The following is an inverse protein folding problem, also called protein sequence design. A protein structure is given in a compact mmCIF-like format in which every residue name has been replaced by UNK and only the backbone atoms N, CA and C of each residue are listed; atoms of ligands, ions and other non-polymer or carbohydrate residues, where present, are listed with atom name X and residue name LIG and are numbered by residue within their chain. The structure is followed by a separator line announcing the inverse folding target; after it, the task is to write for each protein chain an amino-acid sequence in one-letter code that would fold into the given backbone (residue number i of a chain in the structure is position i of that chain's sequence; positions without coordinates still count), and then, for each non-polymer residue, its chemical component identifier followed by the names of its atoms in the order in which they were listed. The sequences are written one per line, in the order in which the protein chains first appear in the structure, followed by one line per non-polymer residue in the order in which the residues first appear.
data_IF_379462648228
#
_entry.id   IF_379462648228
#
_cell.length_a   1.000
_cell.length_b   1.000
_cell.length_c   1.000
_cell.angle_alpha   90.00
_cell.angle_beta   90.00
_cell.angle_gamma   90.00
#
_symmetry.space_group_name_H-M   'P 1'
#
loop_
_entity.id
_entity.type
_entity.pdbx_description
1 polymer ?
#
# COMPACT_ATOMS: atom_id res chain seq x y z
N UNK A 1 -9.56 0.43 -14.01
CA UNK A 1 -9.37 -1.09 -14.03
C UNK A 1 -7.87 -1.14 -15.16
N UNK A 2 -6.52 -1.82 -15.09
CA UNK A 2 -6.00 -2.28 -15.70
C UNK A 2 -5.78 -3.78 -16.25
N UNK A 3 -5.18 -4.18 -17.47
CA UNK A 3 -5.05 -5.17 -17.84
C UNK A 3 -3.68 -6.14 -17.13
N UNK A 4 -3.38 -6.81 -16.46
CA UNK A 4 -2.02 -6.73 -15.97
C UNK A 4 -1.58 -8.05 -16.86
N UNK A 5 -2.09 -9.03 -16.89
CA UNK A 5 -1.82 -10.19 -17.33
C UNK A 5 -3.26 -10.63 -18.14
N UNK A 6 -2.76 -11.10 -19.37
CA UNK A 6 -3.80 -11.83 -20.52
C UNK A 6 -3.27 -13.10 -20.28
N UNK A 7 -4.40 -13.66 -20.20
CA UNK A 7 -4.09 -15.73 -20.01
C UNK A 7 -3.46 -15.85 -21.64
N UNK A 8 -4.53 -15.48 -22.56
CA UNK A 8 -4.33 -15.89 -23.82
C UNK A 8 -3.23 -15.46 -24.73
N UNK A 9 -2.35 -15.37 -25.93
CA UNK A 9 -1.66 -14.90 -26.09
C UNK A 9 -1.92 -14.18 -27.31
N UNK A 10 -3.06 -14.11 -27.78
CA UNK A 10 -4.42 -13.30 -28.85
C UNK A 10 -4.19 -12.18 -28.29
N UNK A 11 -4.42 -11.60 -27.08
CA UNK A 11 -5.18 -10.79 -25.87
C UNK A 11 -3.55 -9.83 -25.38
N UNK A 12 -2.18 -11.15 -25.60
CA UNK A 12 -1.02 -9.68 -25.20
C UNK A 12 -0.74 -8.68 -25.48
N UNK A 13 -1.20 -8.44 -25.86
CA UNK A 13 -1.28 -6.97 -26.64
C UNK A 13 -2.27 -5.98 -26.53
N UNK A 14 -3.07 -6.32 -24.94
CA UNK A 14 -3.60 -5.67 -24.24
C UNK A 14 -3.40 -5.13 -23.34
N UNK A 15 -2.22 -5.89 -23.01
CA UNK A 15 -1.71 -5.62 -21.62
C UNK A 15 -1.00 -4.04 -21.19
N UNK A 16 -1.27 -3.69 -19.79
CA UNK A 16 -0.65 -2.27 -19.52
C UNK A 16 -1.74 -1.25 -20.15
N UNK A 17 -3.25 -1.71 -20.57
CA UNK A 17 -4.28 -1.14 -21.01
C UNK A 17 -5.45 -0.82 -19.83
N UNK A 18 -6.28 0.19 -20.11
CA UNK A 18 -7.51 0.04 -19.19
C UNK A 18 -8.32 -0.47 -19.63
N UNK A 19 -9.26 -0.91 -19.05
CA UNK A 19 -10.59 -1.56 -19.42
C UNK A 19 -11.45 -0.85 -20.46
N UNK A 20 -11.46 0.78 -19.98
CA UNK A 20 -12.11 1.83 -21.29
C UNK A 20 -11.02 2.25 -22.42
N UNK A 21 -9.79 1.64 -22.35
CA UNK A 21 -8.98 1.76 -23.82
C UNK A 21 -9.20 0.45 -24.63
N UNK A 22 -9.40 -0.38 -23.79
CA UNK A 22 -9.98 -1.44 -24.75
C UNK A 22 -11.50 -1.58 -25.30
N UNK A 23 -12.21 -1.26 -24.46
CA UNK A 23 -13.96 -1.08 -24.84
C UNK A 23 -13.94 -0.06 -25.86
N UNK A 24 -12.98 0.80 -25.84
CA UNK A 24 -12.97 2.16 -27.08
C UNK A 24 -12.54 1.06 -28.48
N UNK A 25 -11.10 0.66 -28.37
CA UNK A 25 -11.02 -0.29 -29.18
C UNK A 25 -11.02 -1.34 -29.80
N UNK A 26 -12.50 -1.80 -29.03
CA UNK A 26 -13.50 -3.12 -29.56
C UNK A 26 -14.66 -2.30 -30.17
N UNK A 27 -14.87 -1.24 -29.71
CA UNK A 27 -16.21 -0.37 -29.66
C UNK A 27 -17.44 -0.63 -29.39
N UNK A 28 -17.23 -1.36 -27.84
CA UNK A 28 -17.97 -1.78 -27.43
C UNK A 28 -18.20 -0.59 -25.38
N UNK A 29 -18.97 -0.91 -24.88
CA UNK A 29 -19.17 -0.97 -23.85
C UNK A 29 -18.44 -0.94 -23.36
N UNK A 30 -17.60 -0.65 -21.54
CA UNK A 30 -16.88 -0.28 -20.69
C UNK A 30 -17.05 -1.85 -19.91
N UNK A 31 -18.60 -2.33 -19.42
CA UNK A 31 -18.68 -3.16 -19.29
C UNK A 31 -18.94 -4.27 -19.77
N UNK A 32 -19.30 -4.53 -20.73
CA UNK A 32 -19.53 -5.62 -21.84
C UNK A 32 -18.02 -5.66 -22.39
N UNK A 33 -17.17 -4.90 -22.59
CA UNK A 33 -15.62 -5.32 -22.76
C UNK A 33 -14.86 -5.91 -21.72
N UNK A 34 -15.25 -6.02 -20.56
CA UNK A 34 -14.50 -6.46 -19.01
C UNK A 34 -15.08 -7.65 -19.27
N UNK A 35 -16.44 -8.11 -19.31
CA UNK A 35 -16.95 -9.51 -19.44
C UNK A 35 -16.70 -9.82 -20.61
N UNK A 36 -16.97 -9.96 -21.89
CA UNK A 36 -16.37 -10.19 -22.61
C UNK A 36 -14.57 -10.92 -22.89
N UNK A 37 -13.89 -9.94 -22.52
CA UNK A 37 -12.48 -10.25 -22.44
C UNK A 37 -12.25 -11.10 -21.41
N UNK A 38 -13.08 -11.28 -19.87
CA UNK A 38 -13.17 -11.87 -19.10
C UNK A 38 -13.39 -13.41 -19.42
N UNK A 39 -14.23 -13.42 -20.24
CA UNK A 39 -15.34 -14.55 -21.20
C UNK A 39 -14.16 -15.27 -21.80
N UNK A 40 -13.42 -14.67 -22.91
CA UNK A 40 -12.43 -15.16 -24.13
C UNK A 40 -11.29 -15.74 -23.58
N UNK A 41 -10.87 -15.51 -21.71
CA UNK A 41 -9.87 -16.14 -21.31
C UNK A 41 -10.06 -16.80 -20.18
N UNK A 42 -11.23 -18.03 -20.08
CA UNK A 42 -11.62 -18.62 -19.34
C UNK A 42 -11.87 -18.26 -17.94
N UNK A 43 -11.45 -16.62 -17.70
CA UNK A 43 -11.65 -16.00 -16.56
C UNK A 43 -10.03 -16.74 -15.36
N UNK A 44 -9.54 -16.59 -16.17
CA UNK A 44 -8.00 -16.14 -16.06
C UNK A 44 -7.10 -14.86 -16.08
N UNK A 45 -7.88 -13.81 -16.54
CA UNK A 45 -7.00 -12.76 -17.02
C UNK A 45 -6.96 -12.37 -15.36
N UNK A 46 -5.79 -11.39 -15.67
CA UNK A 46 -5.61 -10.68 -14.40
C UNK A 46 -5.71 -9.27 -14.69
N UNK A 47 -6.38 -8.69 -13.64
CA UNK A 47 -7.05 -7.02 -13.71
C UNK A 47 -6.27 -6.02 -12.40
N UNK A 48 -5.78 -5.00 -12.46
CA UNK A 48 -5.73 -4.84 -11.21
C UNK A 48 -6.09 -3.15 -11.43
N UNK A 49 -7.01 -2.42 -10.34
CA UNK A 49 -7.52 -1.81 -9.73
C UNK A 49 -6.72 -0.42 -9.58
N UNK A 50 -6.52 0.62 -9.78
CA UNK A 50 -5.85 1.27 -9.33
C UNK A 50 -6.45 1.87 -7.30
N UNK A 51 -5.34 1.78 -7.06
CA UNK A 51 -6.19 1.77 -5.19
C UNK A 51 -6.54 3.19 -5.07
N UNK A 52 -7.33 2.67 -3.78
CA UNK A 52 -8.31 3.50 -3.03
C UNK A 52 -7.45 5.00 -3.18
N UNK A 53 -6.22 4.84 -2.50
CA UNK A 53 -5.05 6.25 -2.19
C UNK A 53 -4.38 6.73 -3.11
N UNK A 54 -4.82 6.89 -3.89
CA UNK A 54 -4.02 7.54 -5.49
C UNK A 54 -3.91 8.62 -5.44
N UNK A 55 -4.56 10.05 -4.82
CA UNK A 55 -4.36 11.24 -4.39
C UNK A 55 -2.94 11.24 -3.56
N UNK A 56 -2.11 11.48 -3.84
CA UNK A 56 -0.70 11.75 -2.60
C UNK A 56 -1.05 12.85 -1.41
N UNK A 57 -1.57 13.92 -2.50
CA UNK A 57 -2.05 15.11 -1.42
C UNK A 57 -3.13 15.04 -0.50
N UNK A 58 -4.40 14.22 -0.94
CA UNK A 58 -5.02 13.69 0.21
C UNK A 58 -4.88 12.62 1.19
N UNK A 59 -3.69 11.65 0.80
CA UNK A 59 -3.51 10.88 1.94
C UNK A 59 -2.19 11.76 2.92
N UNK A 60 -1.45 12.44 2.19
CA UNK A 60 -0.68 13.02 2.63
C UNK A 60 -1.01 13.99 4.02
N UNK A 61 -2.53 14.84 3.92
CA UNK A 61 -3.12 15.40 4.58
C UNK A 61 -4.07 14.29 5.75
N UNK A 62 -4.33 13.16 5.30
CA UNK A 62 -4.96 12.18 6.41
C UNK A 62 -3.69 11.73 6.92
N UNK A 63 -2.81 11.44 6.75
CA UNK A 63 -1.75 10.63 7.53
C UNK A 63 -0.99 12.31 8.49
N UNK A 64 -0.98 13.14 8.38
CA UNK A 64 -0.87 14.19 9.24
C UNK A 64 -1.52 15.10 10.05
N UNK A 65 -3.00 14.07 9.65
CA UNK A 65 -3.87 14.20 11.17
C UNK A 65 -3.69 13.83 12.26
N UNK A 66 -3.26 14.90 13.70
CA UNK A 66 -3.14 14.00 14.71
C UNK A 66 -4.47 13.04 15.61
N UNK A 67 -5.30 12.97 14.71
CA UNK A 67 -6.67 11.89 15.10
C UNK A 67 -6.75 10.48 14.04
N UNK A 68 -5.87 10.40 13.19
CA UNK A 68 -5.50 9.22 12.18
C UNK A 68 -4.44 8.46 12.65
N UNK A 69 -4.63 7.73 12.87
CA UNK A 69 -3.96 6.28 13.15
C UNK A 69 -3.01 5.61 11.82
N UNK A 70 -1.79 5.47 11.67
CA UNK A 70 -1.10 4.39 10.82
C UNK A 70 -1.31 3.08 11.45
N UNK A 71 -1.58 2.16 11.14
CA UNK A 71 -1.74 0.79 11.20
C UNK A 71 -2.91 -0.08 11.14
N UNK A 72 -2.72 -0.82 9.44
CA UNK A 72 -3.82 -2.15 9.34
C UNK A 72 -3.19 -2.01 7.89
N UNK A 73 -3.07 -2.88 7.57
CA UNK A 73 -3.24 -3.55 5.70
C UNK A 73 -4.13 -4.50 6.16
N UNK A 74 -4.34 -4.91 4.99
CA UNK A 74 -4.99 -6.27 4.36
C UNK A 74 -4.13 -7.82 4.15
N UNK A 75 -2.86 -7.42 4.12
CA UNK A 75 -1.83 -8.16 3.92
C UNK A 75 -2.09 -9.69 4.81
N UNK A 76 -1.94 -10.47 3.83
CA UNK A 76 -2.39 -11.95 4.17
C UNK A 76 -3.82 -12.95 4.07
N UNK A 77 -4.48 -11.53 3.52
CA UNK A 77 -5.49 -12.55 3.04
C UNK A 77 -5.80 -12.90 2.12
N UNK A 78 -5.47 -12.25 0.43
CA UNK A 78 -5.36 -12.64 -0.54
C UNK A 78 -3.46 -12.20 -1.17
N UNK A 79 -2.55 -13.04 -0.77
CA UNK A 79 -1.13 -13.00 -0.93
C UNK A 79 -0.86 -12.55 -2.42
N UNK A 80 -2.04 -13.39 -3.46
CA UNK A 80 -2.07 -13.07 -4.94
C UNK A 80 -2.37 -11.81 -5.25
N UNK A 81 -3.25 -11.04 -4.62
CA UNK A 81 -3.88 -9.87 -4.67
C UNK A 81 -3.15 -8.50 -4.31
N UNK A 82 -2.82 -8.77 -2.98
CA UNK A 82 -2.13 -7.84 -2.50
C UNK A 82 -1.29 -8.03 -0.99
N UNK A 83 0.09 -7.54 -1.03
CA UNK A 83 0.64 -7.93 0.06
C UNK A 83 0.79 -6.85 0.79
N UNK A 84 0.23 -5.61 1.47
CA UNK A 84 0.39 -4.78 1.94
C UNK A 84 1.01 -4.87 3.22
N UNK A 85 1.96 -5.53 3.06
CA UNK A 85 2.86 -5.88 4.56
C UNK A 85 3.40 -4.26 4.92
N UNK A 86 3.97 -3.94 4.05
CA UNK A 86 5.32 -2.82 4.22
C UNK A 86 4.42 -0.93 4.73
N UNK A 87 3.12 -1.19 5.01
CA UNK A 87 2.41 -0.03 5.85
C UNK A 87 3.55 0.76 6.49
N UNK A 88 4.08 0.14 7.73
CA UNK A 88 5.04 1.41 8.09
C UNK A 88 6.35 1.82 7.38
N UNK A 89 6.99 0.46 7.03
CA UNK A 89 8.04 0.90 6.42
C UNK A 89 7.76 1.55 5.65
N UNK A 90 6.55 1.81 4.81
CA UNK A 90 6.49 2.63 3.68
C UNK A 90 5.41 4.44 4.38
N UNK A 91 5.62 4.14 5.29
CA UNK A 91 5.40 5.74 6.21
C UNK A 91 6.56 6.36 6.44
N UNK A 92 7.48 5.57 6.77
CA UNK A 92 9.31 6.17 7.27
C UNK A 92 9.79 6.11 6.16
N UNK A 93 9.96 5.23 5.26
CA UNK A 93 10.61 5.30 3.88
C UNK A 93 9.95 6.45 2.74
N UNK A 94 8.95 6.24 2.60
CA UNK A 94 8.34 7.11 1.56
C UNK A 94 7.81 8.55 2.13
N UNK A 95 7.24 8.52 2.72
CA UNK A 95 6.43 9.57 3.73
C UNK A 95 7.30 10.49 4.45
N UNK A 96 7.77 9.91 5.49
CA UNK A 96 8.33 10.81 6.36
C UNK A 96 10.05 10.92 5.37
N UNK A 97 10.81 10.02 5.23
CA UNK A 97 12.05 10.12 4.28
C UNK A 97 12.39 10.93 2.90
N UNK A 98 11.63 10.60 1.70
CA UNK A 98 11.38 11.25 0.71
C UNK A 98 10.35 12.50 0.30
N UNK A 99 9.08 11.98 0.64
CA UNK A 99 8.10 13.15 0.70
C UNK A 99 8.21 14.11 2.21
N UNK A 100 8.73 14.15 3.10
CA UNK A 100 9.32 14.80 4.22
C UNK A 100 7.71 15.50 4.93
N UNK A 101 6.82 14.83 4.56
CA UNK A 101 5.56 15.37 5.49
C UNK A 101 5.43 15.61 6.46
N UNK A 102 6.49 14.91 7.34
CA UNK A 102 6.30 14.86 9.07
C UNK A 102 7.66 14.61 9.60
N UNK A 103 8.03 14.65 10.59
CA UNK A 103 9.77 14.45 11.48
C UNK A 103 9.36 13.13 11.50
N UNK A 104 10.73 12.72 11.80
CA UNK A 104 10.98 11.08 11.72
C UNK A 104 10.17 10.67 13.02
N UNK A 105 10.59 11.40 14.24
CA UNK A 105 9.78 11.44 15.65
C UNK A 105 8.44 10.78 15.72
N UNK A 106 7.63 11.97 14.63
CA UNK A 106 6.49 11.93 14.61
C UNK A 106 5.89 10.81 13.75
N UNK A 107 6.66 10.45 12.63
CA UNK A 107 6.11 9.23 12.05
C UNK A 107 6.47 7.64 13.03
N UNK A 108 7.73 7.70 13.41
CA UNK A 108 7.55 6.59 14.87
C UNK A 108 6.44 6.54 15.88
N UNK A 109 5.91 7.88 16.51
CA UNK A 109 5.13 8.05 17.58
C UNK A 109 4.05 7.77 16.68
N UNK A 110 3.71 7.82 15.27
CA UNK A 110 2.39 7.35 15.09
C UNK A 110 2.32 6.41 15.24
N UNK A 111 3.58 5.14 14.54
CA UNK A 111 3.60 3.76 14.35
C UNK A 111 3.39 2.95 15.92
N UNK A 112 3.82 3.67 17.05
CA UNK A 112 4.17 3.10 18.06
C UNK A 112 3.50 3.95 19.34
N UNK A 113 3.55 4.94 20.01
CA UNK A 113 2.85 5.27 20.89
C UNK A 113 1.68 5.86 20.97
N UNK A 114 1.18 6.82 19.69
CA UNK A 114 0.13 6.36 19.38
C UNK A 114 -0.75 5.18 19.40
N UNK A 115 -1.04 4.47 18.54
CA UNK A 115 -1.21 3.14 18.60
C UNK A 115 -1.47 2.92 20.10
N UNK A 116 -0.38 1.79 20.53
CA UNK A 116 -0.68 1.82 22.10
C UNK A 116 -1.79 2.80 22.87
N UNK A 117 -1.47 4.00 22.81
CA UNK A 117 -2.34 4.80 23.58
C UNK A 117 -3.59 4.82 23.61
N UNK A 118 -4.17 4.59 22.23
CA UNK A 118 -5.79 4.90 21.91
C UNK A 118 -5.74 3.64 22.55
N UNK A 119 -5.40 2.16 22.09
CA UNK A 119 -5.96 0.58 22.57
C UNK A 119 -5.64 0.41 24.50
N UNK A 120 -4.75 1.83 24.95
CA UNK A 120 -4.77 1.70 26.32
C UNK A 120 -3.35 0.32 26.82
N UNK A 121 -2.63 0.20 25.92
CA UNK A 121 -1.63 -0.39 26.31
C UNK A 121 -0.50 0.27 26.99
N UNK A 122 -0.41 0.12 28.27
CA UNK A 122 0.46 0.60 29.50
C UNK A 122 2.04 0.11 29.18
N UNK A 123 2.50 1.16 29.16
CA UNK A 123 4.15 0.68 29.49
C UNK A 123 4.69 0.51 28.11
N UNK A 124 3.61 0.94 26.65
CA UNK A 124 3.87 0.78 25.55
C UNK A 124 4.32 1.64 24.69
N UNK A 125 5.01 1.15 23.48
CA UNK A 125 4.99 2.48 22.36
C UNK A 125 6.13 4.00 23.03
N UNK A 126 7.16 3.75 23.89
CA UNK A 126 8.12 4.67 24.10
C UNK A 126 9.38 4.06 24.94
N UNK A 127 10.63 4.39 24.52
CA UNK A 127 11.65 3.91 25.00
C UNK A 127 11.65 4.93 26.45
N UNK A 128 11.45 4.26 27.69
CA UNK A 128 11.43 4.38 29.03
C UNK A 128 12.27 3.38 29.89
N UNK A 129 13.01 4.19 31.02
CA UNK A 129 13.66 3.38 31.56
C UNK A 129 13.33 2.10 32.46
N UNK A 130 13.04 1.22 32.70
CA UNK A 130 12.33 -0.29 33.25
C UNK A 130 11.18 -1.33 32.42
N UNK A 131 10.76 -0.40 30.75
CA UNK A 131 10.32 -0.86 30.23
C UNK A 131 10.78 -1.55 29.03
N UNK A 132 10.36 -2.53 28.62
CA UNK A 132 10.59 -3.61 27.72
C UNK A 132 10.40 -3.35 26.38
N UNK A 133 10.89 -2.49 25.75
CA UNK A 133 10.06 -2.02 24.48
C UNK A 133 10.71 -2.36 23.14
N UNK A 134 11.99 -2.98 23.23
CA UNK A 134 12.93 -2.96 22.40
C UNK A 134 12.65 -4.31 21.37
N UNK A 135 12.17 -3.46 20.03
CA UNK A 135 12.04 -4.37 18.74
C UNK A 135 13.54 -4.00 18.00
N UNK A 136 14.14 -4.98 18.21
CA UNK A 136 15.12 -5.11 17.40
C UNK A 136 14.47 -5.47 16.46
N UNK A 137 15.09 -5.15 15.16
CA UNK A 137 14.55 -5.80 13.34
C UNK A 137 16.83 -6.04 13.33
N UNK A 138 16.89 -7.02 13.00
CA UNK A 138 18.08 -7.78 12.37
C UNK A 138 17.34 -7.98 11.29
N UNK A 139 17.68 -7.25 10.54
CA UNK A 139 17.11 -7.30 9.31
C UNK A 139 17.81 -6.45 7.63
N UNK A 140 18.02 -6.52 6.49
CA UNK A 140 18.95 -5.74 5.48
C UNK A 140 18.23 -4.47 5.28
N UNK A 141 17.18 -4.09 5.93
CA UNK A 141 16.26 -2.99 5.66
C UNK A 141 17.10 -1.77 6.62
N UNK A 142 17.57 -2.22 7.25
CA UNK A 142 17.66 -1.10 8.80
C UNK A 142 19.10 -0.47 8.48
N UNK A 143 20.04 -1.17 7.96
CA UNK A 143 21.42 0.03 7.32
C UNK A 143 21.18 0.69 6.91
N UNK A 144 20.35 0.81 5.61
CA UNK A 144 20.17 2.25 5.06
C UNK A 144 19.66 3.58 5.50
N UNK A 145 18.36 2.74 7.04
CA UNK A 145 17.87 4.04 7.48
C UNK A 145 19.32 4.92 8.44
N UNK A 146 20.32 3.80 9.01
CA UNK A 146 21.15 4.08 9.65
C UNK A 146 22.48 4.57 9.18
N UNK A 147 22.61 4.60 7.97
CA UNK A 147 24.03 5.05 7.24
C UNK A 147 24.04 6.34 6.66
N UNK A 148 22.64 6.62 6.94
CA UNK A 148 22.41 8.39 5.67
C UNK A 148 22.50 9.95 7.23
N UNK A 149 23.38 9.65 7.74
CA UNK A 149 23.71 10.79 8.64
C UNK A 149 24.83 11.46 7.94
#
# INVERSE_FOLDING_TARGET
MYLINAATPANKYLEKKSVAEIAKMRGQDVIDAFLDLSLEEGLDTEFQTSSTNGDEEAVAEIIRSPYVLVGQSDAGAHLIYDAGFGYSTRLLGYWVREKKIMSLEEGVRKLTFMVASIFGLQGRGLLRRGMANLASAKGPVLPSFLEAR
#
